data_IF_130027247912
#
_entry.id   IF_130027247912
#
_cell.length_a   1.000
_cell.length_b   1.000
_cell.length_c   1.000
_cell.angle_alpha   90.00
_cell.angle_beta   90.00
_cell.angle_gamma   90.00
#
_symmetry.space_group_name_H-M   'P 1'
#
loop_
_entity.id
_entity.type
_entity.pdbx_description
1 polymer ?
#
# COMPACT_ATOMS: atom_id res chain seq x y z
N UNK A 1 -43.51 75.73 -58.86
CA UNK A 1 -44.15 77.34 -58.92
C UNK A 1 -43.55 77.96 -57.84
N UNK A 2 -43.42 79.54 -58.19
CA UNK A 2 -43.49 80.68 -57.20
C UNK A 2 -42.91 80.96 -55.75
N UNK A 3 -41.74 81.49 -55.63
CA UNK A 3 -41.45 83.25 -55.24
C UNK A 3 -42.56 83.59 -54.15
N UNK A 4 -42.28 83.88 -53.39
CA UNK A 4 -42.61 85.74 -52.63
C UNK A 4 -42.19 85.22 -51.20
N UNK A 5 -41.15 86.18 -50.49
CA UNK A 5 -40.22 87.11 -50.65
C UNK A 5 -41.37 88.48 -50.37
N UNK A 6 -41.58 88.98 -48.84
CA UNK A 6 -41.11 90.42 -48.27
C UNK A 6 -40.59 90.06 -46.83
N UNK A 7 -39.40 90.67 -46.69
CA UNK A 7 -38.77 91.75 -46.74
C UNK A 7 -39.35 92.66 -45.27
N UNK A 8 -38.61 92.80 -44.45
CA UNK A 8 -38.50 93.40 -44.01
C UNK A 8 -39.32 94.23 -42.73
N UNK A 9 -38.90 94.44 -41.37
CA UNK A 9 -38.17 95.61 -40.53
C UNK A 9 -37.58 94.95 -39.13
N UNK A 10 -36.82 96.44 -39.10
CA UNK A 10 -36.00 96.01 -37.69
C UNK A 10 -36.64 96.42 -36.18
N UNK A 11 -36.18 95.24 -35.02
CA UNK A 11 -35.94 96.01 -34.02
C UNK A 11 -35.05 96.24 -33.40
N UNK A 12 -33.93 96.07 -32.80
CA UNK A 12 -32.70 96.22 -32.49
C UNK A 12 -33.25 96.43 -30.82
N UNK A 13 -32.93 95.27 -29.91
CA UNK A 13 -32.74 94.80 -28.73
C UNK A 13 -31.78 94.03 -28.13
N UNK A 14 -30.35 95.42 -27.65
CA UNK A 14 -29.26 94.89 -27.05
C UNK A 14 -29.51 94.02 -25.57
N UNK A 15 -29.77 92.58 -25.67
CA UNK A 15 -29.77 91.93 -24.29
C UNK A 15 -28.54 91.72 -24.24
N UNK A 16 -28.33 92.02 -23.09
CA UNK A 16 -26.68 91.56 -22.75
C UNK A 16 -27.05 89.85 -22.35
N UNK A 17 -27.13 88.96 -22.98
CA UNK A 17 -26.46 87.55 -22.61
C UNK A 17 -25.18 87.46 -22.14
N UNK A 18 -25.15 87.88 -21.15
CA UNK A 18 -23.96 87.03 -20.41
C UNK A 18 -23.50 86.07 -20.96
N UNK A 19 -22.85 85.37 -21.63
CA UNK A 19 -22.08 84.22 -21.79
C UNK A 19 -21.39 84.32 -20.46
N UNK A 20 -22.05 83.34 -19.45
CA UNK A 20 -21.38 82.40 -18.52
C UNK A 20 -20.57 81.39 -19.33
N UNK A 21 -19.33 82.19 -18.62
CA UNK A 21 -18.12 81.56 -19.19
C UNK A 21 -18.05 80.42 -18.20
N UNK A 22 -18.73 78.71 -18.92
CA UNK A 22 -18.18 78.09 -17.77
C UNK A 22 -16.73 77.60 -17.75
N UNK A 23 -16.32 78.11 -17.24
CA UNK A 23 -14.57 77.42 -16.96
C UNK A 23 -14.57 76.37 -16.98
N UNK A 24 -14.03 75.79 -17.79
CA UNK A 24 -13.22 74.23 -18.19
C UNK A 24 -12.95 73.91 -16.31
N UNK A 25 -13.61 72.58 -15.65
CA UNK A 25 -13.02 72.74 -14.14
C UNK A 25 -11.75 71.98 -14.83
N UNK A 26 -10.40 72.80 -13.81
CA UNK A 26 -9.12 72.14 -13.96
C UNK A 26 -9.36 70.52 -13.76
N UNK A 27 -8.96 70.13 -14.54
CA UNK A 27 -8.54 68.58 -14.23
C UNK A 27 -7.82 68.18 -13.61
N UNK A 28 -8.90 67.06 -12.49
CA UNK A 28 -8.18 66.70 -11.54
C UNK A 28 -7.14 65.73 -11.18
N UNK A 29 -5.76 66.07 -11.28
CA UNK A 29 -4.62 65.26 -10.52
C UNK A 29 -5.10 64.12 -10.18
N UNK A 30 -6.00 63.84 -9.42
CA UNK A 30 -6.11 62.48 -8.66
C UNK A 30 -7.40 62.20 -9.33
N UNK A 31 -7.72 61.90 -9.74
CA UNK A 31 -8.30 61.37 -10.95
C UNK A 31 -7.95 61.11 -12.38
N UNK A 32 -6.82 61.36 -12.48
CA UNK A 32 -6.04 61.00 -13.66
C UNK A 32 -6.08 58.95 -14.31
N UNK A 33 -5.86 58.81 -13.38
CA UNK A 33 -6.07 56.98 -13.29
C UNK A 33 -6.77 56.26 -12.88
N UNK A 34 -7.66 55.39 -13.45
CA UNK A 34 -8.89 54.57 -12.84
C UNK A 34 -8.59 53.49 -11.99
N UNK A 35 -9.44 53.47 -10.81
CA UNK A 35 -9.10 52.97 -9.46
C UNK A 35 -8.77 51.34 -10.06
N UNK A 36 -8.04 50.49 -8.84
CA UNK A 36 -7.44 49.40 -9.25
C UNK A 36 -8.22 48.50 -7.65
N UNK A 37 -7.96 47.18 -8.13
CA UNK A 37 -8.42 46.05 -6.93
C UNK A 37 -7.02 45.30 -6.76
N UNK A 38 -6.05 45.16 -5.75
CA UNK A 38 -5.06 44.65 -6.03
C UNK A 38 -3.88 45.59 -6.65
N UNK A 39 -1.97 44.80 -6.13
CA UNK A 39 -1.41 45.72 -5.80
C UNK A 39 -0.41 45.42 -6.83
N UNK A 40 -0.45 44.31 -7.70
CA UNK A 40 0.21 43.67 -8.45
C UNK A 40 0.16 43.78 -10.32
N UNK A 41 0.71 44.01 -10.89
CA UNK A 41 0.96 43.57 -12.53
C UNK A 41 0.37 41.80 -12.80
N UNK A 42 0.15 41.43 -11.79
CA UNK A 42 -0.57 39.68 -12.06
C UNK A 42 -2.14 39.60 -11.41
N UNK A 43 -2.51 38.57 -12.28
CA UNK A 43 -3.97 39.12 -12.59
C UNK A 43 -4.96 38.37 -11.18
N UNK A 44 -5.33 40.17 -10.90
CA UNK A 44 -6.06 39.68 -9.39
C UNK A 44 -6.35 38.70 -8.32
N UNK A 45 -5.56 38.79 -7.57
CA UNK A 45 -5.42 38.24 -6.04
C UNK A 45 -6.73 37.56 -6.26
N UNK A 46 -7.49 36.43 -5.94
CA UNK A 46 -8.88 35.72 -5.96
C UNK A 46 -9.35 36.35 -4.64
N UNK A 47 -9.75 36.91 -4.73
CA UNK A 47 -10.81 37.39 -3.15
C UNK A 47 -11.95 36.13 -2.81
N UNK A 48 -11.38 35.64 -1.72
CA UNK A 48 -12.07 34.84 -0.80
C UNK A 48 -12.63 34.82 0.37
N UNK A 49 -13.74 35.29 0.53
CA UNK A 49 -14.43 35.32 1.69
C UNK A 49 -15.00 34.19 2.74
N UNK A 50 -13.90 34.23 3.28
CA UNK A 50 -14.13 32.88 5.02
C UNK A 50 -14.59 33.53 6.13
N UNK A 51 -14.30 35.30 6.30
CA UNK A 51 -14.89 35.88 7.28
C UNK A 51 -14.99 37.04 6.25
N UNK A 52 -15.73 38.28 7.76
CA UNK A 52 -15.10 39.98 6.89
C UNK A 52 -13.71 39.86 6.53
N UNK A 53 -13.30 40.54 5.18
CA UNK A 53 -12.51 40.72 4.69
C UNK A 53 -12.35 42.16 4.15
N UNK A 54 -11.52 43.08 4.43
CA UNK A 54 -11.08 44.19 3.84
C UNK A 54 -10.27 43.92 2.31
N UNK A 55 -11.08 44.60 1.48
CA UNK A 55 -10.63 44.88 0.13
C UNK A 55 -9.80 45.70 -0.47
N UNK A 56 -8.92 46.32 -0.76
CA UNK A 56 -8.00 47.56 -1.00
C UNK A 56 -9.00 48.22 -2.16
N UNK A 57 -8.96 49.18 -2.33
CA UNK A 57 -9.63 49.61 -3.59
C UNK A 57 -8.51 51.23 -3.52
N UNK A 58 -7.49 50.96 -4.65
CA UNK A 58 -6.24 52.03 -4.59
C UNK A 58 -6.47 53.22 -5.78
N UNK A 59 -6.19 54.13 -5.64
CA UNK A 59 -6.20 55.35 -6.52
C UNK A 59 -4.38 55.49 -6.82
N UNK A 60 -3.79 55.39 -7.95
CA UNK A 60 -2.81 56.13 -8.22
C UNK A 60 -3.02 57.55 -8.53
N UNK A 61 -2.07 57.96 -7.76
CA UNK A 61 -0.92 59.47 -8.08
C UNK A 61 -0.28 59.55 -9.06
N UNK A 62 -0.20 60.42 -9.96
CA UNK A 62 0.99 60.42 -10.78
C UNK A 62 2.10 61.16 -10.31
N UNK A 63 1.83 62.15 -9.20
CA UNK A 63 2.62 63.05 -8.37
C UNK A 63 2.59 62.61 -7.03
N UNK A 64 3.91 62.57 -6.54
CA UNK A 64 4.19 62.19 -4.83
C UNK A 64 3.74 63.55 -3.83
N UNK A 65 3.52 64.56 -4.51
CA UNK A 65 3.14 65.60 -3.61
C UNK A 65 1.81 66.33 -4.04
N UNK A 66 0.85 65.71 -4.84
CA UNK A 66 -0.53 65.90 -4.96
C UNK A 66 -1.82 65.17 -3.13
N UNK A 67 -1.91 66.00 -2.50
CA UNK A 67 -3.00 65.55 -1.60
C UNK A 67 -4.64 65.35 -2.41
N UNK A 68 -4.85 64.61 -2.34
CA UNK A 68 -6.28 63.47 -3.10
C UNK A 68 -6.90 63.54 -1.71
N UNK A 69 -6.76 63.85 -0.60
CA UNK A 69 -7.21 63.58 0.84
C UNK A 69 -8.86 63.79 0.35
N UNK A 70 -9.85 63.23 1.07
CA UNK A 70 -11.34 63.55 0.85
C UNK A 70 -12.06 62.41 -0.52
N UNK A 71 -10.82 61.84 -1.21
CA UNK A 71 -11.65 61.03 -2.26
C UNK A 71 -12.67 60.17 -1.49
N UNK A 72 -13.38 59.77 -2.74
CA UNK A 72 -14.51 58.19 -2.68
C UNK A 72 -14.34 57.71 -3.59
N UNK A 73 -14.83 56.47 -3.74
CA UNK A 73 -15.01 55.51 -4.71
C UNK A 73 -16.19 54.63 -4.49
N UNK A 74 -17.64 55.30 -4.97
CA UNK A 74 -18.93 54.46 -5.33
C UNK A 74 -18.36 52.80 -5.94
N UNK A 75 -18.93 51.99 -4.92
CA UNK A 75 -18.46 50.28 -5.50
C UNK A 75 -19.93 49.85 -5.16
N UNK A 76 -20.76 48.59 -6.61
CA UNK A 76 -21.72 48.36 -5.98
C UNK A 76 -21.37 46.86 -7.09
N UNK A 77 -22.57 45.75 -6.67
CA UNK A 77 -22.42 44.50 -7.71
C UNK A 77 -22.73 44.82 -8.82
N UNK A 78 -22.57 43.92 -9.87
CA UNK A 78 -22.73 44.30 -11.46
C UNK A 78 -24.28 44.09 -11.09
N UNK A 79 -25.08 43.51 -10.38
CA UNK A 79 -26.51 43.71 -10.73
C UNK A 79 -27.00 45.14 -10.16
N UNK A 80 -26.57 45.72 -9.39
CA UNK A 80 -26.83 47.22 -8.94
C UNK A 80 -27.18 47.05 -7.55
N UNK A 81 -27.09 46.11 -7.14
CA UNK A 81 -26.92 45.65 -5.47
C UNK A 81 -26.23 46.13 -4.56
N UNK A 82 -26.10 46.39 -3.22
CA UNK A 82 -24.97 46.44 -2.46
C UNK A 82 -24.11 47.68 -2.22
N UNK A 83 -24.64 48.81 -3.34
CA UNK A 83 -24.14 49.96 -3.44
C UNK A 83 -23.28 50.78 -2.15
N UNK A 84 -22.03 51.08 -2.01
CA UNK A 84 -21.06 51.23 -0.81
C UNK A 84 -20.38 52.27 -1.44
N UNK A 85 -20.05 53.59 -0.60
CA UNK A 85 -18.86 54.60 -0.92
C UNK A 85 -18.05 53.75 0.13
N UNK A 86 -16.79 53.99 -0.69
CA UNK A 86 -14.96 53.74 0.45
C UNK A 86 -14.37 54.91 0.00
N UNK A 87 -14.27 55.44 1.41
CA UNK A 87 -13.60 56.87 1.79
C UNK A 87 -12.19 55.81 1.18
N UNK A 88 -11.37 56.70 0.81
CA UNK A 88 -9.61 56.70 0.57
C UNK A 88 -9.22 57.50 1.11
N UNK A 89 -8.90 57.14 2.55
CA UNK A 89 -7.89 57.84 3.62
C UNK A 89 -7.21 57.27 4.40
N UNK A 90 -6.22 56.41 3.43
CA UNK A 90 -5.01 55.83 3.78
C UNK A 90 -4.08 56.25 2.51
N UNK A 91 -2.96 56.92 3.08
CA UNK A 91 -1.41 57.00 2.04
C UNK A 91 -0.74 55.81 1.83
N UNK A 92 -0.43 55.49 0.65
CA UNK A 92 0.98 54.30 0.92
C UNK A 92 2.26 55.26 1.56
N UNK A 93 2.99 54.02 1.77
CA UNK A 93 4.43 54.58 2.06
C UNK A 93 5.50 53.85 1.18
N UNK A 94 6.71 53.57 2.06
CA UNK A 94 8.10 53.21 1.47
C UNK A 94 8.00 51.67 0.78
N UNK A 95 7.17 51.26 0.86
CA UNK A 95 6.44 49.40 0.63
C UNK A 95 5.15 49.51 -0.18
N UNK A 96 4.03 48.62 0.42
CA UNK A 96 3.41 48.21 -0.77
C UNK A 96 2.18 48.98 0.18
N UNK A 97 1.27 49.23 -0.05
CA UNK A 97 1.15 50.22 -1.55
C UNK A 97 2.33 51.38 -1.34
N UNK A 98 2.37 51.77 -2.65
CA UNK A 98 3.77 52.94 -2.54
C UNK A 98 3.22 54.23 -2.22
N UNK A 99 3.89 55.42 -2.16
CA UNK A 99 3.66 56.57 -1.58
C UNK A 99 2.89 57.59 -2.17
N UNK A 100 2.60 56.95 -4.13
CA UNK A 100 2.21 57.58 -4.36
C UNK A 100 0.35 57.36 -4.89
N UNK A 101 -0.06 56.22 -4.12
CA UNK A 101 -1.07 55.61 -3.87
C UNK A 101 -1.66 56.09 -2.69
N UNK A 102 -3.57 56.27 -2.39
CA UNK A 102 -4.03 56.62 -1.96
C UNK A 102 -5.10 55.39 -2.28
N UNK A 103 -5.88 54.90 -0.65
CA UNK A 103 -6.36 53.64 -0.84
C UNK A 103 -7.47 53.48 0.20
N UNK A 104 -8.32 52.81 0.33
CA UNK A 104 -9.75 52.91 1.14
C UNK A 104 -9.88 51.15 1.17
N UNK A 105 -10.82 50.78 2.03
CA UNK A 105 -11.45 49.58 2.81
C UNK A 105 -12.72 48.90 2.43
N UNK A 106 -13.18 48.43 1.50
CA UNK A 106 -14.28 47.71 0.97
C UNK A 106 -14.37 46.33 1.91
N UNK A 107 -15.14 47.13 2.58
CA UNK A 107 -15.46 45.54 3.79
C UNK A 107 -16.70 44.94 3.57
N UNK A 108 -16.11 43.46 3.02
CA UNK A 108 -17.01 42.08 2.25
C UNK A 108 -17.23 41.26 3.79
N UNK A 109 -18.58 40.39 3.38
CA UNK A 109 -18.69 39.36 4.45
C UNK A 109 -18.96 38.29 3.65
N UNK A 110 -18.76 36.92 4.02
CA UNK A 110 -19.22 36.24 3.29
C UNK A 110 -20.96 36.06 2.49
N UNK A 111 -21.45 36.58 3.56
CA UNK A 111 -23.32 36.98 3.18
C UNK A 111 -22.91 37.78 1.89
N UNK A 112 -22.77 39.14 2.11
CA UNK A 112 -23.16 40.14 1.15
C UNK A 112 -22.29 40.06 0.10
N UNK A 113 -20.63 39.83 0.35
CA UNK A 113 -19.87 39.96 -0.45
C UNK A 113 -19.57 39.65 -1.80
N UNK A 114 -20.10 38.16 -1.82
CA UNK A 114 -19.85 36.64 -3.05
C UNK A 114 -20.22 37.55 -4.20
N UNK A 115 -19.53 37.25 -5.56
CA UNK A 115 -20.23 37.73 -6.89
C UNK A 115 -19.03 38.38 -7.64
N UNK A 116 -19.77 38.93 -8.81
CA UNK A 116 -19.15 40.66 -9.57
C UNK A 116 -19.49 41.84 -8.93
N UNK A 117 -18.56 42.28 -8.79
CA UNK A 117 -18.58 43.73 -8.83
C UNK A 117 -17.92 44.82 -9.71
N UNK A 118 -18.41 45.60 -9.43
CA UNK A 118 -17.95 46.91 -10.44
C UNK A 118 -17.55 48.29 -9.40
N UNK A 119 -16.80 48.94 -9.75
CA UNK A 119 -16.21 50.55 -9.20
C UNK A 119 -16.55 51.02 -10.48
N UNK A 120 -17.96 51.79 -9.96
CA UNK A 120 -18.48 53.02 -11.28
C UNK A 120 -18.49 54.14 -10.86
N UNK A 121 -17.77 54.73 -9.93
CA UNK A 121 -17.74 56.32 -9.72
C UNK A 121 -16.19 56.42 -8.48
N UNK A 122 -15.12 57.75 -9.14
CA UNK A 122 -14.57 57.86 -7.87
C UNK A 122 -15.01 59.37 -8.06
N UNK A 123 -14.46 60.21 -6.82
CA UNK A 123 -15.00 61.50 -6.56
C UNK A 123 -14.13 62.06 -5.92
N UNK A 124 -13.82 63.72 -6.25
CA UNK A 124 -12.49 64.06 -5.26
C UNK A 124 -13.15 65.96 -5.37
N UNK A 125 -13.52 66.17 -4.32
CA UNK A 125 -14.93 67.43 -4.50
C UNK A 125 -15.59 67.69 -5.26
N UNK A 126 -15.39 68.60 -6.57
CA UNK A 126 -16.71 68.71 -7.08
C UNK A 126 -16.14 67.59 -8.46
N UNK A 127 -14.95 67.15 -8.43
CA UNK A 127 -15.08 66.39 -9.75
C UNK A 127 -14.96 65.01 -9.57
N UNK A 128 -15.51 64.52 -10.42
CA UNK A 128 -15.93 62.58 -10.72
C UNK A 128 -15.32 62.33 -12.27
N UNK A 129 -14.96 60.95 -11.77
CA UNK A 129 -14.36 60.05 -12.58
C UNK A 129 -15.58 58.65 -12.54
N UNK A 130 -16.45 58.68 -14.05
CA UNK A 130 -16.80 57.56 -14.42
C UNK A 130 -15.87 56.35 -14.92
N UNK A 131 -16.36 55.18 -14.00
CA UNK A 131 -15.05 53.96 -14.59
C UNK A 131 -16.42 52.73 -14.28
N UNK A 132 -15.56 51.66 -15.25
CA UNK A 132 -16.12 50.43 -15.44
C UNK A 132 -15.10 49.29 -15.24
N UNK A 133 -14.61 49.27 -13.60
CA UNK A 133 -13.28 48.18 -12.99
C UNK A 133 -14.28 47.05 -12.31
N UNK A 134 -14.21 46.05 -13.00
CA UNK A 134 -14.91 44.82 -12.63
C UNK A 134 -13.78 43.73 -11.70
N UNK A 135 -14.44 42.92 -11.07
CA UNK A 135 -13.67 42.05 -10.47
C UNK A 135 -14.39 41.38 -9.53
N UNK A 136 -13.78 39.69 -9.35
CA UNK A 136 -15.10 38.59 -8.97
C UNK A 136 -14.90 38.67 -7.27
N UNK A 137 -15.63 38.36 -6.69
CA UNK A 137 -15.17 38.04 -5.38
C UNK A 137 -15.56 36.66 -5.03
N UNK A 138 -15.24 35.53 -4.52
CA UNK A 138 -15.27 34.41 -4.25
C UNK A 138 -15.83 34.32 -2.91
N UNK A 139 -16.52 33.23 -2.94
CA UNK A 139 -17.21 32.72 -1.42
C UNK A 139 -16.07 31.31 -1.47
N UNK A 140 -15.72 31.47 -0.02
CA UNK A 140 -14.74 30.04 0.75
C UNK A 140 -15.67 29.21 1.21
N UNK A 141 -14.54 27.97 1.20
CA UNK A 141 -15.05 26.85 1.33
C UNK A 141 -14.40 26.24 2.49
N UNK A 142 -15.60 25.10 3.32
CA UNK A 142 -14.60 24.32 3.97
C UNK A 142 -14.52 22.97 3.80
N UNK A 143 -13.16 22.20 3.68
CA UNK A 143 -13.39 20.98 3.61
C UNK A 143 -12.27 19.91 4.52
N UNK A 144 -13.14 19.29 5.07
CA UNK A 144 -12.31 18.45 5.93
C UNK A 144 -12.07 16.78 4.92
N UNK A 145 -10.79 16.42 5.48
CA UNK A 145 -10.47 15.36 5.41
C UNK A 145 -10.23 14.10 6.93
N UNK A 146 -11.78 13.53 7.33
CA UNK A 146 -11.03 13.02 8.56
C UNK A 146 -9.91 11.87 8.82
N UNK A 147 -8.83 12.18 10.03
CA UNK A 147 -7.95 11.15 9.79
C UNK A 147 -7.99 9.65 9.87
N UNK A 148 -7.93 8.92 8.66
CA UNK A 148 -7.92 7.38 8.68
C UNK A 148 -7.60 6.99 10.15
N UNK A 149 -8.66 5.86 10.22
CA UNK A 149 -7.80 5.29 11.36
C UNK A 149 -6.52 4.23 10.97
N UNK A 150 -5.71 4.05 11.68
CA UNK A 150 -4.58 3.03 11.29
C UNK A 150 -5.53 1.45 10.89
N UNK A 151 -4.67 1.41 9.89
CA UNK A 151 -5.85 0.16 9.04
C UNK A 151 -4.44 -1.30 9.24
N UNK A 152 -4.83 -2.13 9.27
CA UNK A 152 -4.70 -3.78 9.25
C UNK A 152 -5.69 -4.32 8.15
N UNK A 153 -5.25 -5.67 7.95
CA UNK A 153 -5.55 -6.21 6.97
C UNK A 153 -5.84 -5.59 5.64
N UNK A 154 -6.89 -5.83 4.77
CA UNK A 154 -7.10 -5.96 3.16
C UNK A 154 -6.72 -4.21 2.63
N UNK A 155 -5.97 -4.11 1.23
CA UNK A 155 -5.34 -3.38 0.78
C UNK A 155 -6.21 -1.80 0.47
N UNK A 156 -7.09 -1.72 1.35
CA UNK A 156 -8.09 -0.45 1.15
C UNK A 156 -8.45 0.03 2.92
N UNK A 157 -8.69 1.34 2.51
CA UNK A 157 -9.39 1.66 3.55
C UNK A 157 -10.68 2.80 2.96
N UNK A 158 -11.70 3.49 3.87
CA UNK A 158 -12.64 4.27 4.14
C UNK A 158 -12.04 5.35 4.24
N UNK A 159 -12.04 6.40 3.33
CA UNK A 159 -12.12 7.92 4.10
C UNK A 159 -13.05 8.37 3.96
N UNK A 160 -13.16 9.57 4.52
CA UNK A 160 -14.30 10.63 4.72
C UNK A 160 -14.12 11.66 5.33
N UNK A 161 -15.46 12.81 5.11
CA UNK A 161 -15.09 14.26 5.32
C UNK A 161 -16.04 14.77 4.95
N UNK A 162 -16.11 16.26 5.14
CA UNK A 162 -17.03 17.27 4.84
C UNK A 162 -16.65 18.17 4.15
N UNK A 163 -17.66 18.89 2.99
CA UNK A 163 -17.52 19.67 2.26
C UNK A 163 -18.97 20.64 2.69
N UNK A 164 -18.22 22.00 2.99
CA UNK A 164 -19.09 23.33 3.36
C UNK A 164 -18.86 24.23 2.59
N UNK A 165 -19.88 25.33 2.32
CA UNK A 165 -19.73 26.43 1.39
C UNK A 165 -20.57 27.44 2.34
N UNK A 166 -19.63 28.76 2.25
CA UNK A 166 -20.60 29.68 2.48
C UNK A 166 -21.62 29.97 1.52
N UNK A 167 -22.59 30.35 2.13
CA UNK A 167 -24.37 30.90 1.46
C UNK A 167 -24.17 32.08 1.11
N UNK A 168 -25.10 32.45 0.47
CA UNK A 168 -25.32 34.23 0.25
C UNK A 168 -26.48 34.71 1.53
N UNK A 169 -26.03 33.94 2.91
CA UNK A 169 -26.25 34.33 4.06
C UNK A 169 -25.12 34.60 5.16
N UNK A 170 -24.23 34.00 4.55
CA UNK A 170 -22.98 33.66 5.03
C UNK A 170 -22.87 32.32 6.44
N UNK A 171 -23.81 31.93 6.21
CA UNK A 171 -23.69 30.26 6.80
C UNK A 171 -23.08 29.66 6.11
N UNK A 172 -22.40 28.77 6.82
CA UNK A 172 -21.85 27.25 6.37
C UNK A 172 -22.50 26.47 6.18
N UNK A 173 -22.88 26.29 4.78
CA UNK A 173 -23.77 25.29 4.53
C UNK A 173 -23.40 24.02 3.92
N UNK A 174 -24.18 22.53 4.02
CA UNK A 174 -23.42 20.96 3.31
C UNK A 174 -23.66 21.50 1.76
N UNK A 175 -22.38 21.23 0.94
CA UNK A 175 -22.39 21.24 -0.54
C UNK A 175 -22.45 20.17 -1.20
N UNK A 176 -24.02 19.87 -1.42
CA UNK A 176 -24.18 18.46 -2.09
C UNK A 176 -23.24 18.29 -3.91
N UNK A 177 -23.47 17.26 -3.98
CA UNK A 177 -23.71 16.57 -5.68
C UNK A 177 -21.91 17.27 -5.87
N UNK A 178 -21.40 17.39 -5.07
CA UNK A 178 -19.74 18.21 -5.51
C UNK A 178 -19.08 16.99 -5.36
N UNK A 179 -18.23 16.79 -6.63
CA UNK A 179 -16.78 16.01 -6.93
C UNK A 179 -16.11 16.67 -5.86
N UNK A 180 -14.99 15.78 -5.01
CA UNK A 180 -14.66 15.67 -3.62
C UNK A 180 -13.25 14.46 -4.44
N UNK A 181 -11.64 14.81 -4.86
CA UNK A 181 -10.99 14.30 -5.43
C UNK A 181 -9.77 13.91 -4.18
N UNK A 182 -9.64 12.51 -3.86
CA UNK A 182 -8.31 12.70 -3.03
C UNK A 182 -7.46 12.24 -4.27
N UNK A 183 -6.00 13.04 -3.29
CA UNK A 183 -4.98 13.03 -4.14
C UNK A 183 -3.86 12.66 -3.00
N UNK A 184 -2.71 12.09 -4.10
CA UNK A 184 -1.51 11.36 -3.35
C UNK A 184 -0.40 12.74 -3.33
N UNK A 185 0.10 12.80 -2.10
CA UNK A 185 1.82 13.69 -2.32
C UNK A 185 2.62 13.46 -3.30
N UNK A 186 3.04 12.50 -4.04
CA UNK A 186 3.55 12.26 -4.48
C UNK A 186 2.89 12.60 -6.30
N UNK A 187 3.54 14.00 -6.77
CA UNK A 187 2.90 14.82 -7.91
C UNK A 187 1.55 14.69 -7.81
N UNK A 188 1.21 15.25 -6.41
CA UNK A 188 -1.03 15.00 -6.91
C UNK A 188 -1.61 13.95 -7.33
N UNK A 189 -1.06 12.77 -7.50
CA UNK A 189 -2.13 12.09 -8.59
C UNK A 189 -3.16 11.73 -7.84
N UNK A 190 -4.21 11.46 -8.89
CA UNK A 190 -5.27 11.51 -8.30
C UNK A 190 -5.58 9.62 -8.16
N UNK A 191 -6.04 9.52 -6.81
CA UNK A 191 -6.52 7.96 -6.40
C UNK A 191 -7.81 7.47 -6.37
N UNK A 192 -8.44 8.66 -5.88
CA UNK A 192 -10.43 8.61 -6.05
C UNK A 192 -11.00 9.45 -6.20
N UNK A 193 -12.49 9.58 -6.43
CA UNK A 193 -13.14 10.58 -6.19
C UNK A 193 -14.25 10.01 -5.71
N UNK A 194 -14.89 10.97 -4.96
CA UNK A 194 -16.36 10.62 -4.55
C UNK A 194 -17.20 12.00 -4.67
N UNK A 195 -18.57 11.68 -4.65
CA UNK A 195 -19.39 12.73 -4.33
C UNK A 195 -20.18 13.08 -2.99
N UNK A 196 -20.22 14.02 -2.50
CA UNK A 196 -21.00 14.73 -1.53
C UNK A 196 -22.56 14.11 -1.68
N UNK A 197 -22.71 13.64 -0.45
CA UNK A 197 -24.26 13.24 0.26
C UNK A 197 -25.27 15.14 0.06
N UNK A 198 -26.28 14.72 0.40
CA UNK A 198 -27.54 16.46 0.44
C UNK A 198 -26.87 16.80 1.90
N UNK A 199 -25.70 16.04 3.13
CA UNK A 199 -25.22 16.26 4.11
C UNK A 199 -23.58 17.23 4.03
N UNK A 200 -23.31 16.86 2.66
CA UNK A 200 -21.95 17.79 2.18
C UNK A 200 -21.28 16.67 2.51
N UNK A 201 -21.27 15.69 2.76
CA UNK A 201 -20.30 14.44 3.44
C UNK A 201 -20.12 13.25 2.39
N UNK A 202 -18.74 13.18 1.96
CA UNK A 202 -18.50 12.25 1.57
C UNK A 202 -17.38 11.29 1.89
N UNK A 203 -17.23 9.62 1.51
CA UNK A 203 -17.24 8.69 1.34
C UNK A 203 -16.89 8.16 0.50
N UNK A 204 -15.01 7.64 0.87
CA UNK A 204 -14.29 7.06 -0.61
C UNK A 204 -13.40 5.80 -0.16
N UNK A 205 -13.25 4.95 -0.99
CA UNK A 205 -12.48 3.76 -0.53
C UNK A 205 -11.05 3.98 -1.43
N UNK A 206 -10.11 3.97 -0.52
CA UNK A 206 -8.88 4.42 -1.40
C UNK A 206 -7.82 3.33 -1.03
N UNK A 207 -7.34 2.57 -2.40
CA UNK A 207 -6.33 1.38 -2.00
C UNK A 207 -5.09 1.78 -1.90
N UNK A 208 -4.73 1.72 -0.39
CA UNK A 208 -3.18 1.47 -0.23
C UNK A 208 -2.73 0.02 0.27
N UNK A 209 -1.18 -0.53 0.47
CA UNK A 209 -0.53 -1.59 0.53
C UNK A 209 0.66 -0.87 1.96
N UNK A 210 0.75 0.33 2.07
CA UNK A 210 1.15 0.84 2.77
C UNK A 210 1.18 2.13 3.27
N UNK A 211 1.91 3.05 4.41
CA UNK A 211 1.75 4.07 5.11
C UNK A 211 1.64 5.12 3.61
N UNK A 212 0.27 6.06 3.30
CA UNK A 212 0.19 7.09 1.78
C UNK A 212 -0.35 8.07 2.53
N UNK A 213 0.16 9.20 2.31
CA UNK A 213 0.00 10.91 2.53
C UNK A 213 -0.85 10.91 1.33
N UNK A 214 -2.24 11.91 1.83
CA UNK A 214 -3.19 11.95 1.20
C UNK A 214 -3.44 13.85 1.49
N UNK A 215 -4.40 14.23 0.59
CA UNK A 215 -5.19 15.40 0.69
C UNK A 215 -6.49 15.26 0.23
N UNK A 216 -7.55 15.33 0.31
CA UNK A 216 -8.72 15.66 -0.11
C UNK A 216 -8.91 17.03 -1.08
N UNK A 217 -9.21 17.45 -2.32
CA UNK A 217 -8.98 18.55 -2.91
C UNK A 217 -10.86 18.70 -3.20
N UNK A 218 -11.30 20.14 -3.72
CA UNK A 218 -12.47 20.05 -5.17
C UNK A 218 -11.97 21.01 -6.19
N UNK A 219 -12.66 20.86 -6.98
CA UNK A 219 -12.22 22.21 -8.18
C UNK A 219 -13.30 23.30 -8.12
N UNK A 220 -12.97 24.46 -8.73
CA UNK A 220 -13.18 25.99 -8.53
C UNK A 220 -14.80 25.94 -9.25
N UNK A 221 -16.22 26.20 -8.73
CA UNK A 221 -16.66 26.03 -9.84
C UNK A 221 -17.69 27.19 -9.03
N UNK A 222 -18.45 28.08 -10.24
CA UNK A 222 -19.51 29.48 -9.74
C UNK A 222 -18.44 30.04 -9.09
N UNK A 223 -19.25 30.67 -7.62
CA UNK A 223 -18.49 31.67 -6.90
C UNK A 223 -17.99 31.42 -5.84
N UNK A 224 -17.14 30.00 -5.99
CA UNK A 224 -16.20 29.33 -5.28
C UNK A 224 -15.06 29.04 -5.81
N UNK A 225 -13.76 29.22 -5.13
CA UNK A 225 -12.72 28.70 -5.08
C UNK A 225 -12.55 27.11 -5.01
N UNK A 226 -11.43 26.50 -5.92
CA UNK A 226 -10.95 25.30 -5.34
C UNK A 226 -10.27 25.48 -3.95
N UNK A 227 -10.63 24.30 -3.18
CA UNK A 227 -10.60 24.21 -1.87
C UNK A 227 -10.02 22.49 -1.54
N UNK A 228 -8.83 22.64 -0.55
CA UNK A 228 -8.04 21.56 -0.33
C UNK A 228 -7.56 21.33 1.09
N UNK A 229 -7.57 20.44 1.87
CA UNK A 229 -7.21 19.66 3.05
C UNK A 229 -5.92 20.17 2.76
N UNK A 230 -4.87 19.66 4.45
CA UNK A 230 -3.62 20.03 4.67
C UNK A 230 -3.06 18.08 4.15
N UNK A 231 -2.34 17.70 4.20
CA UNK A 231 -1.78 16.66 3.95
C UNK A 231 -1.72 15.64 5.03
N UNK A 232 -2.74 14.56 5.13
CA UNK A 232 -2.62 13.37 5.85
C UNK A 232 -2.18 12.44 5.43
N UNK A 233 -1.80 11.34 6.63
CA UNK A 233 -1.06 10.25 6.12
C UNK A 233 -1.88 9.11 6.96
N UNK A 234 -2.48 8.44 5.92
CA UNK A 234 -3.14 6.96 6.17
C UNK A 234 -1.82 6.00 6.64
N UNK A 235 -2.13 5.60 7.67
CA UNK A 235 -1.12 4.46 8.53
C UNK A 235 -1.34 2.88 8.15
N UNK A 236 -0.96 2.46 7.66
CA UNK A 236 -0.66 0.88 7.31
C UNK A 236 -0.19 0.40 8.75
N UNK A 237 -0.74 -1.66 9.18
CA UNK A 237 -0.41 -1.97 10.15
C UNK A 237 -0.04 -3.29 9.50
N UNK A 238 0.94 -4.19 9.74
CA UNK A 238 0.81 -5.46 8.99
C UNK A 238 -0.09 -6.33 10.42
N UNK A 239 -0.67 -7.28 9.94
CA UNK A 239 -1.54 -8.05 10.39
C UNK A 239 -1.32 -9.39 9.97
N UNK A 240 -0.70 -10.53 10.65
CA UNK A 240 -0.28 -11.68 10.54
C UNK A 240 -1.14 -13.02 11.86
N UNK A 241 -1.78 -13.75 10.77
CA UNK A 241 -2.49 -15.20 11.05
C UNK A 241 -1.79 -15.54 12.70
N UNK A 242 -2.10 -16.71 13.03
CA UNK A 242 -1.39 -17.65 14.12
C UNK A 242 -0.81 -18.42 13.07
N UNK A 243 0.51 -19.12 13.24
CA UNK A 243 0.93 -19.80 12.32
C UNK A 243 0.19 -20.85 12.63
N UNK A 244 0.67 -21.94 11.29
CA UNK A 244 0.33 -23.12 10.79
C UNK A 244 1.31 -23.92 10.63
N UNK A 245 2.13 -24.66 11.28
CA UNK A 245 2.92 -25.51 11.33
C UNK A 245 2.58 -27.02 11.14
N UNK A 246 2.82 -27.62 10.16
CA UNK A 246 2.99 -29.05 9.93
C UNK A 246 3.17 -29.37 11.63
N UNK A 247 2.57 -30.66 11.91
CA UNK A 247 2.33 -31.23 12.88
C UNK A 247 3.80 -32.27 13.62
N UNK A 248 4.02 -32.76 12.23
CA UNK A 248 5.22 -33.51 12.03
C UNK A 248 6.45 -32.92 11.83
N UNK A 249 7.72 -32.77 12.61
CA UNK A 249 9.08 -32.36 12.76
C UNK A 249 9.97 -33.39 12.51
N UNK A 250 10.45 -33.82 11.65
CA UNK A 250 11.81 -35.20 11.46
C UNK A 250 13.49 -34.38 11.17
N UNK A 251 13.98 -34.99 11.76
CA UNK A 251 16.12 -34.31 11.99
C UNK A 251 15.57 -34.54 10.17
N UNK A 252 16.71 -33.76 9.22
CA UNK A 252 16.81 -34.65 8.03
C UNK A 252 15.61 -34.76 7.30
N UNK A 253 14.58 -33.75 7.56
CA UNK A 253 13.41 -33.99 6.56
C UNK A 253 12.94 -32.19 6.66
N UNK A 254 12.21 -32.02 5.13
CA UNK A 254 11.44 -30.69 5.33
C UNK A 254 10.47 -30.46 6.25
N UNK A 255 10.32 -29.57 7.20
CA UNK A 255 9.38 -28.87 7.74
C UNK A 255 8.78 -27.61 7.03
N UNK A 256 7.50 -27.52 7.11
CA UNK A 256 7.11 -26.67 6.59
C UNK A 256 5.98 -26.12 7.97
N UNK A 257 5.82 -24.43 7.63
CA UNK A 257 5.07 -23.76 8.55
C UNK A 257 4.38 -22.48 7.45
N UNK A 258 3.46 -22.23 7.73
CA UNK A 258 2.33 -21.12 7.03
C UNK A 258 1.54 -20.41 7.71
N UNK A 259 0.84 -20.11 6.91
CA UNK A 259 -0.15 -18.59 7.76
C UNK A 259 0.17 -17.49 6.45
N UNK A 260 -0.82 -16.42 7.14
CA UNK A 260 -1.22 -15.33 6.36
C UNK A 260 -0.86 -14.09 6.70
N UNK A 261 -0.33 -12.66 6.07
CA UNK A 261 -0.20 -12.02 6.49
C UNK A 261 -0.76 -10.58 5.19
N UNK A 262 -1.18 -9.22 5.89
CA UNK A 262 -1.73 -8.55 4.89
C UNK A 262 -1.02 -7.45 5.71
N UNK A 263 -0.72 -6.24 4.44
CA UNK A 263 -1.44 -6.67 2.96
C UNK A 263 -0.21 -7.18 2.55
N UNK A 264 -0.71 -7.70 1.38
CA UNK A 264 -0.04 -8.91 0.34
C UNK A 264 1.44 -8.27 0.21
N UNK A 265 2.33 -8.87 -0.61
CA UNK A 265 3.78 -8.54 -0.99
C UNK A 265 4.77 -8.02 0.33
N UNK A 266 4.13 -8.36 1.47
CA UNK A 266 5.60 -8.23 2.13
C UNK A 266 6.63 -9.04 2.25
N UNK A 267 7.63 -9.14 2.68
CA UNK A 267 9.32 -10.04 3.11
C UNK A 267 8.45 -11.37 4.12
N UNK A 268 8.98 -11.88 4.13
CA UNK A 268 8.52 -12.97 4.96
C UNK A 268 10.15 -13.78 5.27
N UNK A 269 10.93 -13.95 6.26
CA UNK A 269 11.75 -14.66 6.81
C UNK A 269 11.31 -15.59 8.09
N UNK A 270 11.97 -16.82 7.66
CA UNK A 270 11.88 -17.87 8.74
C UNK A 270 13.29 -17.97 9.63
N UNK A 271 13.14 -17.63 10.92
CA UNK A 271 14.31 -17.41 11.58
C UNK A 271 14.07 -18.24 12.74
N UNK A 272 15.47 -19.08 13.19
CA UNK A 272 15.30 -20.08 13.89
C UNK A 272 16.26 -19.74 15.16
N UNK A 273 15.90 -19.64 16.72
CA UNK A 273 16.69 -19.28 17.57
C UNK A 273 17.91 -20.18 18.47
N UNK A 274 19.06 -20.17 18.21
CA UNK A 274 20.04 -20.47 18.22
C UNK A 274 20.79 -20.54 19.51
N UNK A 275 20.35 -20.06 20.79
CA UNK A 275 20.04 -20.11 22.22
C UNK A 275 20.53 -18.77 22.63
N UNK A 276 21.31 -17.55 21.53
CA UNK A 276 21.66 -15.94 21.76
C UNK A 276 20.89 -15.61 20.86
N UNK A 277 20.67 -15.88 19.79
CA UNK A 277 19.96 -14.64 18.66
C UNK A 277 19.15 -15.70 17.87
N UNK A 278 18.34 -14.95 16.94
CA UNK A 278 17.42 -15.11 16.14
C UNK A 278 18.61 -15.45 14.65
N UNK A 279 18.42 -16.48 14.19
CA UNK A 279 19.21 -17.16 13.25
C UNK A 279 18.04 -17.26 11.74
N UNK A 280 18.80 -16.14 10.53
CA UNK A 280 17.52 -17.01 9.50
C UNK A 280 18.11 -18.08 8.95
N UNK A 281 17.21 -19.20 8.94
CA UNK A 281 17.17 -20.47 7.93
C UNK A 281 17.14 -21.16 6.54
N UNK A 282 17.62 -20.21 5.76
CA UNK A 282 17.56 -19.62 4.50
C UNK A 282 16.11 -20.07 3.60
N UNK A 283 15.11 -19.84 4.89
CA UNK A 283 13.91 -19.97 3.67
C UNK A 283 13.12 -18.27 3.70
N UNK A 284 13.47 -17.26 3.05
CA UNK A 284 13.33 -16.27 3.06
C UNK A 284 12.40 -15.74 1.52
N UNK A 285 11.73 -14.78 1.61
CA UNK A 285 10.74 -14.43 0.36
C UNK A 285 9.79 -13.13 0.14
N UNK A 286 9.10 -13.06 -0.42
CA UNK A 286 7.81 -12.37 -0.87
C UNK A 286 6.82 -13.14 -0.20
N UNK A 287 5.91 -12.80 0.22
CA UNK A 287 4.60 -12.99 0.40
C UNK A 287 3.28 -12.97 -1.07
N UNK A 288 2.23 -14.09 -1.12
CA UNK A 288 1.39 -13.52 -2.21
C UNK A 288 0.96 -12.28 -1.97
N UNK A 289 0.49 -12.06 -3.17
CA UNK A 289 -0.57 -11.21 -3.02
C UNK A 289 -2.50 -10.92 -2.78
N UNK A 290 -2.44 -12.52 -2.11
CA UNK A 290 -3.34 -13.03 -1.23
C UNK A 290 -3.09 -13.22 0.20
N UNK A 291 -1.69 -12.45 0.40
CA UNK A 291 -1.20 -12.73 2.04
C UNK A 291 -0.42 -14.20 1.97
N UNK A 292 -1.15 -15.03 1.71
CA UNK A 292 -0.51 -16.79 2.11
C UNK A 292 0.98 -16.80 1.50
N UNK A 293 1.23 -17.49 2.74
CA UNK A 293 2.96 -18.08 2.68
C UNK A 293 3.02 -18.85 3.67
N UNK A 294 4.36 -19.85 2.73
CA UNK A 294 4.60 -20.54 3.13
C UNK A 294 6.30 -20.87 3.54
N UNK A 295 7.01 -21.12 5.02
CA UNK A 295 8.47 -21.27 4.94
C UNK A 295 8.75 -22.71 5.62
N UNK A 296 9.89 -22.70 4.76
CA UNK A 296 10.50 -24.04 4.68
C UNK A 296 12.11 -24.29 5.85
N UNK A 297 11.98 -25.30 6.54
CA UNK A 297 13.02 -25.68 7.26
C UNK A 297 13.59 -26.95 7.73
N UNK A 298 15.10 -27.51 7.23
CA UNK A 298 15.24 -28.86 7.62
C UNK A 298 16.22 -28.43 8.94
N UNK A 299 15.90 -28.82 9.82
CA UNK A 299 16.41 -29.86 11.09
C UNK A 299 17.27 -30.71 10.44
N UNK A 300 18.63 -30.47 11.36
CA UNK A 300 19.33 -31.65 11.68
C UNK A 300 19.39 -32.77 12.62
N UNK A 301 19.05 -32.27 13.45
CA UNK A 301 18.97 -33.11 15.14
C UNK A 301 17.61 -33.00 15.52
N UNK A 302 16.87 -34.21 15.85
CA UNK A 302 16.35 -34.35 17.14
C UNK A 302 16.08 -32.96 18.42
N UNK A 303 15.18 -32.32 18.66
CA UNK A 303 15.17 -31.58 19.85
C UNK A 303 13.90 -30.81 19.81
N UNK A 304 13.46 -30.17 20.83
CA UNK A 304 12.42 -29.03 20.76
C UNK A 304 13.56 -27.61 20.43
N UNK A 305 12.86 -26.64 19.28
CA UNK A 305 13.92 -25.80 18.86
C UNK A 305 12.16 -24.46 18.68
N UNK A 306 12.80 -23.26 18.82
CA UNK A 306 11.83 -22.41 18.99
C UNK A 306 12.31 -21.31 17.68
N UNK A 307 11.18 -21.80 16.78
CA UNK A 307 10.86 -20.85 15.29
C UNK A 307 10.12 -19.57 15.05
N UNK A 308 10.38 -18.33 14.58
CA UNK A 308 9.51 -17.36 14.26
C UNK A 308 9.34 -17.04 13.19
N UNK A 309 8.54 -16.79 12.49
CA UNK A 309 8.42 -15.75 11.24
C UNK A 309 8.16 -14.76 11.27
N UNK A 310 9.07 -13.38 10.58
CA UNK A 310 8.98 -12.08 11.07
C UNK A 310 8.70 -12.15 9.59
N UNK A 311 7.82 -10.90 9.63
CA UNK A 311 7.41 -10.28 8.24
C UNK A 311 7.89 -8.81 8.10
N UNK A 312 8.38 -8.41 7.06
CA UNK A 312 8.58 -6.97 6.75
C UNK A 312 7.92 -6.32 5.95
N UNK A 313 7.62 -4.44 5.57
CA UNK A 313 7.61 -4.59 4.46
C UNK A 313 7.96 -2.81 4.87
N UNK A 314 7.83 -2.05 3.52
CA UNK A 314 8.26 -0.98 3.54
C UNK A 314 7.24 -0.03 4.43
N UNK A 315 7.43 1.43 4.49
CA UNK A 315 6.95 2.52 5.23
C UNK A 315 5.68 1.32 5.52
N UNK A 316 5.46 0.94 7.02
CA UNK A 316 4.36 0.60 8.00
C UNK A 316 4.72 0.46 8.99
N UNK A 317 3.99 1.23 10.06
CA UNK A 317 4.08 1.25 11.39
C UNK A 317 4.61 0.32 12.18
N UNK A 318 4.55 -0.96 11.72
CA UNK A 318 4.65 -1.97 13.14
C UNK A 318 5.56 -2.63 12.40
N UNK A 319 6.57 -2.58 11.45
CA UNK A 319 7.53 -3.59 10.83
C UNK A 319 9.01 -3.41 11.51
N UNK A 320 9.52 -4.58 11.62
CA UNK A 320 9.24 -5.97 11.32
C UNK A 320 8.22 -6.43 12.47
N UNK A 321 7.15 -7.06 11.98
CA UNK A 321 6.27 -8.03 12.96
C UNK A 321 6.79 -9.07 13.03
N UNK A 322 6.66 -10.25 13.93
CA UNK A 322 7.05 -11.47 14.16
C UNK A 322 5.72 -12.22 15.40
N UNK A 323 5.71 -13.60 14.90
CA UNK A 323 5.59 -14.82 15.86
C UNK A 323 5.73 -16.03 16.07
N UNK A 324 6.01 -16.29 17.18
CA UNK A 324 6.75 -17.71 17.50
C UNK A 324 6.04 -18.91 17.04
N UNK A 325 7.04 -19.70 16.99
CA UNK A 325 6.40 -21.54 17.23
C UNK A 325 7.49 -22.26 17.60
N UNK A 326 7.06 -22.89 18.74
CA UNK A 326 7.86 -24.40 19.38
C UNK A 326 7.57 -25.60 18.84
N UNK A 327 8.41 -26.00 17.81
CA UNK A 327 8.30 -27.15 17.26
C UNK A 327 9.18 -28.61 17.88
N UNK A 328 8.96 -29.58 17.87
CA UNK A 328 9.64 -30.80 18.45
C UNK A 328 9.49 -31.57 16.72
N UNK A 329 11.20 -31.87 17.19
CA UNK A 329 11.71 -32.28 15.85
C UNK A 329 12.10 -33.74 16.44
N UNK A 330 11.46 -34.77 15.86
CA UNK A 330 12.16 -36.37 16.28
C UNK A 330 12.95 -36.55 15.16
N UNK A 331 13.63 -37.64 16.02
CA UNK A 331 14.48 -38.39 15.35
C UNK A 331 13.67 -38.82 13.98
N UNK A 332 13.90 -38.96 12.87
CA UNK A 332 13.13 -39.46 12.30
C UNK A 332 13.68 -41.12 12.38
N UNK A 333 12.52 -41.77 12.43
CA UNK A 333 12.51 -43.45 12.92
C UNK A 333 13.87 -43.78 12.12
N UNK A 334 14.78 -44.08 12.88
CA UNK A 334 16.09 -44.61 11.80
C UNK A 334 15.34 -46.06 11.45
N UNK A 335 15.01 -46.37 10.15
CA UNK A 335 14.52 -47.57 9.42
C UNK A 335 15.47 -48.86 9.81
N UNK A 336 14.67 -49.68 10.42
CA UNK A 336 15.28 -50.87 10.21
C UNK A 336 15.06 -52.03 9.07
N UNK A 337 16.08 -51.94 7.95
CA UNK A 337 15.97 -52.78 6.73
C UNK A 337 15.23 -53.79 7.55
N UNK A 338 13.97 -54.70 7.17
CA UNK A 338 13.39 -56.08 7.26
C UNK A 338 14.19 -56.77 7.09
N UNK A 339 14.39 -57.40 6.72
CA UNK A 339 15.56 -59.18 5.41
C UNK A 339 13.98 -60.52 5.96
N UNK A 340 13.86 -60.93 5.48
CA UNK A 340 12.73 -62.35 5.60
C UNK A 340 13.42 -62.97 4.48
N UNK A 341 12.96 -63.91 4.93
CA UNK A 341 13.20 -65.28 3.56
C UNK A 341 13.11 -66.48 4.40
N UNK A 342 13.69 -67.53 2.93
CA UNK A 342 13.49 -69.17 3.83
C UNK A 342 14.55 -69.60 2.57
N UNK A 343 15.18 -70.30 3.59
CA UNK A 343 16.21 -71.50 3.07
C UNK A 343 15.73 -72.82 2.88
N UNK A 344 15.59 -73.28 1.59
CA UNK A 344 15.36 -74.90 1.46
C UNK A 344 15.96 -75.50 0.69
N UNK A 345 15.68 -77.08 0.60
CA UNK A 345 16.08 -77.23 -0.99
C UNK A 345 15.21 -77.40 -1.92
N UNK A 346 16.18 -76.90 -3.41
CA UNK A 346 15.02 -77.01 -4.51
C UNK A 346 13.95 -77.83 -4.49
N UNK A 347 14.70 -79.20 -4.85
CA UNK A 347 13.92 -80.55 -5.02
C UNK A 347 13.11 -81.92 -3.38
N UNK A 348 13.12 -80.51 -2.42
CA UNK A 348 12.74 -81.59 -1.17
C UNK A 348 14.10 -82.20 -0.86
N UNK A 349 14.02 -82.95 0.55
CA UNK A 349 15.10 -83.56 0.92
C UNK A 349 15.12 -84.87 0.41
N UNK A 350 16.17 -85.87 0.54
CA UNK A 350 17.47 -85.69 1.45
C UNK A 350 18.31 -84.25 0.53
N UNK A 351 19.12 -84.25 1.44
CA UNK A 351 19.92 -82.80 1.22
C UNK A 351 21.85 -83.96 0.93
N UNK A 352 21.94 -83.79 -0.08
CA UNK A 352 23.48 -84.24 -0.49
C UNK A 352 24.38 -83.42 -0.91
N UNK A 353 26.03 -83.83 -1.47
CA UNK A 353 26.67 -82.58 -1.76
C UNK A 353 26.18 -82.26 -2.70
N UNK A 354 26.20 -81.30 -3.16
CA UNK A 354 25.67 -80.77 -4.72
C UNK A 354 24.38 -80.05 -4.56
N UNK A 355 23.50 -80.89 -4.12
CA UNK A 355 22.30 -80.32 -4.01
C UNK A 355 22.08 -79.19 -4.39
N UNK A 356 21.12 -78.72 -5.17
CA UNK A 356 20.29 -77.13 -5.36
C UNK A 356 19.89 -76.99 -3.69
N UNK A 357 19.75 -75.52 -3.54
CA UNK A 357 19.34 -74.96 -2.35
C UNK A 357 18.71 -74.02 -3.09
N UNK A 358 17.08 -73.46 -2.57
CA UNK A 358 16.88 -72.02 -3.39
C UNK A 358 16.92 -71.30 -2.17
N UNK A 359 16.94 -70.36 -2.25
CA UNK A 359 16.70 -68.73 -1.04
C UNK A 359 15.76 -67.85 -1.48
N UNK A 360 14.84 -67.23 -0.86
CA UNK A 360 13.90 -66.36 -1.09
C UNK A 360 13.00 -65.41 0.24
N UNK A 361 13.06 -64.30 -0.51
CA UNK A 361 12.14 -63.36 0.59
C UNK A 361 11.98 -61.88 -0.02
N UNK A 362 12.21 -60.61 1.12
CA UNK A 362 11.87 -59.64 0.64
C UNK A 362 13.18 -59.22 2.04
N UNK A 363 13.76 -57.86 0.61
CA UNK A 363 14.33 -56.88 1.85
C UNK A 363 13.49 -55.59 1.83
N UNK A 364 13.26 -54.77 2.59
CA UNK A 364 12.32 -53.81 2.78
C UNK A 364 12.74 -52.86 3.63
N UNK A 365 12.38 -51.63 3.35
CA UNK A 365 12.80 -50.14 4.22
C UNK A 365 11.56 -50.04 4.66
N UNK A 366 11.12 -49.67 6.37
CA UNK A 366 10.28 -48.76 6.47
C UNK A 366 9.79 -47.62 6.56
N UNK A 367 9.01 -46.92 5.86
CA UNK A 367 8.95 -45.58 5.41
C UNK A 367 8.58 -44.45 6.30
N UNK A 368 8.58 -43.42 6.76
CA UNK A 368 8.24 -42.25 7.79
C UNK A 368 7.06 -42.79 7.81
N UNK A 369 5.72 -42.68 7.16
CA UNK A 369 4.25 -43.30 7.04
C UNK A 369 4.09 -44.85 7.58
N UNK A 370 4.86 -44.95 7.92
CA UNK A 370 4.93 -46.69 8.55
C UNK A 370 5.02 -47.83 7.28
N UNK A 371 4.90 -47.32 6.19
CA UNK A 371 4.67 -48.43 5.21
C UNK A 371 5.81 -49.22 4.83
N UNK A 372 5.95 -50.21 4.42
CA UNK A 372 7.24 -50.97 4.24
C UNK A 372 7.57 -50.88 2.41
N UNK A 373 8.48 -50.06 1.37
CA UNK A 373 8.90 -50.31 0.27
C UNK A 373 10.43 -50.95 -0.06
N UNK A 374 10.33 -51.67 -1.19
CA UNK A 374 11.16 -52.80 -1.79
C UNK A 374 12.47 -51.68 -1.44
N UNK A 375 13.70 -52.37 -1.38
CA UNK A 375 15.18 -51.68 -1.69
C UNK A 375 15.45 -52.42 -2.88
N UNK A 376 15.50 -51.86 -4.24
CA UNK A 376 16.43 -52.03 -5.76
C UNK A 376 17.70 -52.57 -5.15
N UNK A 377 17.64 -53.41 -6.11
CA UNK A 377 19.40 -53.53 -6.59
C UNK A 377 20.31 -53.64 -5.72
N UNK A 378 19.40 -54.14 -4.28
CA UNK A 378 20.32 -54.01 -3.03
C UNK A 378 20.75 -56.04 -3.22
N UNK A 379 22.11 -55.78 -2.54
CA UNK A 379 22.50 -57.36 -2.85
C UNK A 379 22.30 -58.27 -1.45
N UNK A 380 21.69 -59.24 -1.62
CA UNK A 380 21.41 -60.16 -0.50
C UNK A 380 22.04 -61.71 -0.87
N UNK A 381 23.33 -62.01 0.53
CA UNK A 381 23.93 -62.80 0.47
C UNK A 381 23.24 -64.19 1.06
N UNK A 382 23.87 -65.49 0.80
CA UNK A 382 23.32 -66.28 1.34
C UNK A 382 24.74 -66.98 2.13
N UNK A 383 24.62 -66.68 3.43
CA UNK A 383 26.23 -67.60 3.91
C UNK A 383 25.62 -68.47 4.63
N UNK A 384 26.77 -69.43 4.83
CA UNK A 384 26.74 -70.85 6.01
C UNK A 384 27.42 -71.18 6.53
N UNK A 385 27.69 -72.13 7.24
CA UNK A 385 28.32 -72.37 8.34
C UNK A 385 28.22 -73.93 8.59
N UNK A 386 29.81 -75.05 9.13
CA UNK A 386 29.66 -76.15 10.19
C UNK A 386 29.18 -75.45 11.37
N UNK A 387 28.70 -76.10 12.28
CA UNK A 387 29.33 -75.54 13.64
C UNK A 387 30.33 -75.36 14.06
N UNK A 388 30.69 -76.01 14.07
CA UNK A 388 32.58 -76.01 14.23
C UNK A 388 33.18 -74.81 13.60
N UNK A 389 32.78 -74.61 12.32
CA UNK A 389 33.36 -73.49 11.60
C UNK A 389 33.54 -72.35 12.28
N UNK A 390 34.28 -71.46 12.03
CA UNK A 390 34.77 -69.91 12.85
C UNK A 390 34.00 -68.94 12.08
N UNK A 391 34.06 -69.17 10.77
CA UNK A 391 33.36 -68.27 9.97
C UNK A 391 32.30 -68.53 9.18
N UNK A 392 31.64 -67.73 8.30
CA UNK A 392 30.57 -67.78 7.51
C UNK A 392 30.63 -67.88 6.05
N UNK A 393 30.93 -68.93 5.30
CA UNK A 393 31.22 -68.93 3.60
C UNK A 393 30.03 -68.13 2.94
N UNK A 394 30.06 -67.34 2.07
CA UNK A 394 28.91 -66.99 1.24
C UNK A 394 28.77 -68.23 0.18
N UNK A 395 27.82 -68.73 0.01
CA UNK A 395 27.51 -70.35 -0.62
C UNK A 395 26.21 -69.32 -1.36
N UNK A 396 25.01 -68.12 -1.95
CA UNK A 396 24.46 -67.88 -3.10
C UNK A 396 24.70 -66.21 -2.66
N UNK A 397 24.29 -65.27 -3.37
CA UNK A 397 23.59 -64.13 -3.90
C UNK A 397 22.38 -63.43 -4.93
N UNK A 398 21.95 -63.04 -4.64
CA UNK A 398 20.79 -62.32 -5.39
C UNK A 398 20.86 -60.53 -5.15
N UNK A 399 20.25 -59.87 -6.34
CA UNK A 399 19.53 -58.70 -6.28
C UNK A 399 18.45 -58.39 -6.18
N UNK A 400 18.15 -57.67 -5.56
CA UNK A 400 16.52 -57.37 -5.15
C UNK A 400 16.04 -56.77 -6.60
N UNK A 401 14.65 -56.89 -6.48
CA UNK A 401 14.26 -56.21 -7.29
C UNK A 401 13.16 -55.00 -6.82
N UNK A 402 12.27 -54.18 -7.76
CA UNK A 402 11.92 -53.50 -7.27
C UNK A 402 10.57 -53.14 -6.26
N UNK A 403 10.42 -54.35 -5.44
CA UNK A 403 9.26 -55.03 -4.56
C UNK A 403 10.00 -55.21 -3.43
N UNK A 404 11.68 -55.51 -3.56
CA UNK A 404 12.37 -55.48 -2.81
C UNK A 404 12.89 -57.27 -2.53
N UNK A 405 12.04 -57.92 -3.81
CA UNK A 405 11.86 -59.30 -3.73
C UNK A 405 13.26 -59.81 -4.25
N UNK A 406 14.20 -60.89 -3.69
CA UNK A 406 15.27 -61.70 -3.74
C UNK A 406 14.92 -63.54 -4.22
N UNK A 407 15.67 -63.71 -4.83
CA UNK A 407 15.80 -65.37 -5.01
C UNK A 407 17.18 -65.65 -5.72
N UNK A 408 17.94 -66.33 -4.83
CA UNK A 408 18.85 -67.42 -5.35
C UNK A 408 19.20 -68.60 -5.64
N UNK A 409 19.53 -69.46 -6.36
CA UNK A 409 19.99 -71.17 -5.89
C UNK A 409 21.55 -70.94 -5.27
N UNK A 410 21.85 -72.06 -5.10
CA UNK A 410 23.22 -72.24 -5.07
C UNK A 410 23.07 -73.68 -4.01
N UNK A 411 24.68 -74.03 -4.58
CA UNK A 411 25.24 -75.51 -4.50
C UNK A 411 25.43 -76.30 -2.98
N UNK A 412 24.97 -77.00 -2.47
CA UNK A 412 25.39 -77.34 -1.16
C UNK A 412 26.62 -77.46 -0.76
N UNK A 413 27.61 -77.00 -0.71
CA UNK A 413 29.44 -77.31 -0.22
C UNK A 413 29.95 -78.56 0.57
N UNK A 414 29.29 -78.86 1.65
CA UNK A 414 28.93 -79.79 2.51
C UNK A 414 29.10 -80.86 2.28
N UNK A 415 30.13 -81.44 2.69
CA UNK A 415 30.68 -83.08 2.21
C UNK A 415 29.33 -83.71 3.08
N UNK A 416 28.94 -85.16 2.51
CA UNK A 416 28.30 -86.24 3.25
C UNK A 416 28.45 -86.63 4.69
N UNK A 417 27.76 -86.60 5.89
CA UNK A 417 27.54 -86.69 7.06
C UNK A 417 28.24 -85.11 7.63
N UNK A 418 28.48 -84.39 7.14
CA UNK A 418 28.51 -82.79 7.64
C UNK A 418 27.03 -82.29 8.20
N UNK A 419 27.28 -81.10 9.15
CA UNK A 419 25.67 -80.63 9.34
C UNK A 419 25.82 -78.89 9.06
N UNK A 420 25.09 -78.34 8.56
CA UNK A 420 25.50 -77.04 8.24
C UNK A 420 24.07 -76.18 8.62
N UNK A 421 24.36 -74.74 8.68
CA UNK A 421 23.41 -73.80 9.43
C UNK A 421 23.54 -72.95 7.72
N UNK A 422 22.59 -71.97 7.86
CA UNK A 422 22.43 -70.90 6.79
C UNK A 422 22.04 -69.70 7.19
N UNK A 423 22.12 -68.64 7.13
CA UNK A 423 21.63 -67.19 7.05
C UNK A 423 21.88 -66.46 6.14
N UNK A 424 20.71 -65.69 5.70
CA UNK A 424 20.67 -64.64 4.52
C UNK A 424 21.46 -63.09 5.29
N UNK A 425 22.05 -62.43 4.68
CA UNK A 425 23.23 -61.43 4.93
C UNK A 425 23.23 -60.30 3.79
N UNK A 426 22.88 -59.06 4.60
CA UNK A 426 22.65 -57.83 4.34
C UNK A 426 23.72 -57.03 4.61
N UNK A 427 24.94 -56.95 3.85
CA UNK A 427 26.62 -56.71 3.83
C UNK A 427 26.15 -55.29 3.37
N UNK A 428 25.64 -54.21 4.13
CA UNK A 428 25.98 -52.70 4.04
C UNK A 428 25.88 -51.65 4.83
N UNK A 429 27.60 -50.71 4.41
CA UNK A 429 27.69 -49.69 5.13
C UNK A 429 26.84 -48.62 5.21
N UNK A 430 25.71 -48.96 5.70
CA UNK A 430 24.37 -47.79 6.42
C UNK A 430 24.63 -48.07 8.05
N UNK A 431 24.52 -47.05 8.31
CA UNK A 431 24.82 -46.94 10.25
C UNK A 431 24.15 -48.11 11.11
N UNK A 432 24.97 -48.51 11.35
CA UNK A 432 25.57 -49.64 12.35
C UNK A 432 24.30 -50.40 13.03
N UNK A 433 22.91 -50.24 12.91
CA UNK A 433 21.94 -50.72 13.84
C UNK A 433 21.18 -51.29 12.98
N UNK A 434 21.09 -51.83 11.63
CA UNK A 434 20.15 -52.90 11.25
C UNK A 434 20.47 -54.48 11.88
N UNK A 435 19.97 -55.29 11.82
CA UNK A 435 20.00 -56.86 11.61
C UNK A 435 20.81 -57.06 10.31
N UNK A 436 21.95 -57.04 9.87
CA UNK A 436 21.99 -57.39 8.36
C UNK A 436 21.86 -59.03 8.56
N UNK A 437 21.70 -59.56 9.53
CA UNK A 437 21.13 -61.06 9.44
C UNK A 437 19.69 -61.69 9.49
N UNK A 438 19.19 -62.17 9.02
CA UNK A 438 17.97 -63.17 9.19
C UNK A 438 18.41 -64.01 10.31
N UNK A 439 16.83 -64.61 10.81
CA UNK A 439 17.25 -66.22 11.98
C UNK A 439 17.90 -67.21 10.73
N UNK A 440 18.93 -67.92 12.00
CA UNK A 440 19.04 -69.01 11.13
C UNK A 440 18.63 -70.00 10.91
N UNK A 441 18.68 -70.79 9.74
CA UNK A 441 17.91 -71.79 9.23
C UNK A 441 19.13 -73.34 9.09
N UNK A 442 18.01 -74.36 9.85
CA UNK A 442 18.65 -75.30 9.53
C UNK A 442 18.65 -75.97 11.19
N UNK A 443 19.55 -76.89 11.87
CA UNK A 443 20.47 -77.46 10.89
C UNK A 443 20.12 -78.27 10.02
N UNK A 444 20.88 -78.68 8.87
CA UNK A 444 20.54 -79.49 7.81
C UNK A 444 21.73 -80.62 7.70
N UNK A 445 21.42 -81.83 7.79
CA UNK A 445 22.00 -82.68 7.62
C UNK A 445 22.32 -83.21 6.12
N UNK A 446 23.94 -83.60 5.58
CA UNK A 446 24.19 -83.42 4.69
C UNK A 446 23.73 -85.37 4.37
N UNK A 447 22.89 -85.72 4.12
CA UNK A 447 23.29 -87.43 3.49
C UNK A 447 23.99 -87.87 2.11
N UNK A 448 24.41 -89.28 2.92
CA UNK A 448 25.35 -89.75 1.66
C UNK A 448 25.06 -89.64 -0.03
#
# INVERSE_FOLDING_TARGET
MRRRLVVLLAAVLLGVTGQVSVSAAAEDDCLSVPPTISQDTDPVETIVLKNTRQVPIEMRAFHDAVDCSGMTVDVQKADGTGRTTVALTHQGGRGMPPSWTWYGYLSLTAATGGGDWVITRVTHGANILETDVRFHVYRGSELTLDQPARTSGAARTTLSGQLRRYSNTGALVPAANTTVTIRHWTRNLLIATAKTDAAGRYKVTVPFTQNTTLRATTEAGGNYVAELTEWVTAHKLIAMSYLQPLPNAYANAWWKVGGTAYPGRLQADLQLWNGKAWATTGSYGFIGANGAYERYWRPTRAGVYRLRVVVSGERLDNTPWSREVTVTVKQLPTQPSWLTGTVAPTAGPPVKFGTTMSSFGFLKARQPNGTYTGLPNEVVRVIAKRPADAGWAVVGQARTTSSGYFFTHWSVPFAAGETFTAVLDYPTALPRVASSRSGTFGPFTVQP
#
